data_IF_327373749950
#
_entry.id   IF_327373749950
#
_cell.length_a   1.000
_cell.length_b   1.000
_cell.length_c   1.000
_cell.angle_alpha   90.00
_cell.angle_beta   90.00
_cell.angle_gamma   90.00
#
_symmetry.space_group_name_H-M   'P 1'
#
loop_
_entity.id
_entity.type
_entity.pdbx_description
1 polymer ?
#
# COMPACT_ATOMS: atom_id res chain seq x y z
N UNK A 1 -3.31 -11.27 24.19
CA UNK A 1 -3.37 -12.18 23.19
C UNK A 1 -3.09 -13.38 23.94
N UNK A 2 -4.41 -14.74 24.30
CA UNK A 2 -3.52 -15.69 24.86
C UNK A 2 -2.19 -16.54 24.04
N UNK A 3 -1.05 -16.73 25.37
CA UNK A 3 0.01 -16.91 25.17
C UNK A 3 -0.64 -18.54 24.48
N UNK A 4 0.09 -18.75 23.15
CA UNK A 4 -0.01 -20.57 22.65
C UNK A 4 1.50 -20.71 22.90
N UNK A 5 1.68 -21.65 23.39
CA UNK A 5 2.87 -22.78 23.62
C UNK A 5 2.74 -23.87 22.74
N UNK A 6 3.62 -24.30 21.95
CA UNK A 6 3.80 -25.19 21.12
C UNK A 6 5.00 -26.16 21.22
N UNK A 7 4.79 -27.20 21.83
CA UNK A 7 6.15 -28.22 21.85
C UNK A 7 7.21 -27.39 22.90
N UNK A 8 6.88 -26.36 23.86
CA UNK A 8 7.71 -25.79 24.73
C UNK A 8 8.03 -24.20 23.86
N UNK A 9 8.19 -24.08 22.95
CA UNK A 9 8.16 -22.95 21.89
C UNK A 9 7.09 -21.44 22.36
N UNK A 10 7.60 -20.28 22.85
CA UNK A 10 6.03 -19.37 22.78
C UNK A 10 5.87 -19.62 21.25
N UNK A 11 4.65 -19.59 20.33
CA UNK A 11 4.06 -19.30 19.59
C UNK A 11 4.22 -17.57 19.62
N UNK A 12 5.39 -17.82 17.97
CA UNK A 12 4.88 -16.34 17.30
C UNK A 12 4.18 -16.47 16.54
N UNK A 13 3.34 -15.38 15.95
CA UNK A 13 2.85 -15.79 14.76
C UNK A 13 3.50 -14.64 14.03
N UNK A 14 4.17 -15.97 12.86
CA UNK A 14 4.95 -15.64 11.52
C UNK A 14 3.72 -15.74 10.44
N UNK A 15 3.85 -14.48 10.17
CA UNK A 15 3.33 -14.32 8.12
C UNK A 15 4.22 -14.58 7.33
N UNK A 16 4.23 -15.59 6.68
CA UNK A 16 5.06 -15.60 5.37
C UNK A 16 4.84 -14.46 4.48
N UNK A 17 5.81 -13.75 3.88
CA UNK A 17 5.71 -12.72 2.60
C UNK A 17 6.03 -13.71 1.84
N UNK A 18 5.38 -13.75 0.59
CA UNK A 18 5.06 -14.29 -0.45
C UNK A 18 6.04 -13.59 -1.29
N UNK A 19 6.61 -14.11 -2.49
CA UNK A 19 7.02 -13.33 -3.59
C UNK A 19 6.36 -11.98 -3.90
N UNK A 20 7.11 -11.24 -4.71
CA UNK A 20 6.14 -9.91 -4.97
C UNK A 20 5.88 -10.07 -6.37
N UNK A 21 4.67 -10.19 -6.79
CA UNK A 21 4.39 -10.76 -8.50
C UNK A 21 3.87 -9.08 -9.06
N UNK A 22 3.97 -8.64 -10.34
CA UNK A 22 3.51 -7.24 -10.73
C UNK A 22 2.34 -7.38 -10.68
N UNK A 23 1.36 -8.31 -10.67
CA UNK A 23 -0.37 -8.39 -10.42
C UNK A 23 -0.31 -7.01 -8.85
N UNK A 24 0.26 -8.06 -8.13
CA UNK A 24 0.10 -7.67 -6.47
C UNK A 24 0.64 -6.64 -6.58
N UNK A 25 1.89 -5.91 -6.90
CA UNK A 25 2.46 -4.21 -6.68
C UNK A 25 1.68 -3.90 -7.72
N UNK A 26 0.70 -3.80 -8.64
CA UNK A 26 -0.16 -3.17 -9.28
C UNK A 26 -1.24 -3.01 -8.06
N UNK A 27 -1.47 -3.90 -7.61
CA UNK A 27 -2.89 -3.52 -7.05
C UNK A 27 -2.39 -2.61 -5.71
N UNK A 28 -1.54 -2.89 -5.25
CA UNK A 28 -1.02 -2.60 -4.10
C UNK A 28 -0.96 -0.59 -4.33
N UNK A 29 0.13 -0.50 -5.44
CA UNK A 29 0.22 1.13 -5.61
C UNK A 29 -1.73 1.61 -6.23
N UNK A 30 -2.57 0.68 -6.71
CA UNK A 30 -3.93 1.45 -6.63
C UNK A 30 -4.56 1.77 -5.28
N UNK A 31 -4.04 0.82 -4.06
CA UNK A 31 -4.50 1.29 -2.94
C UNK A 31 -3.78 2.15 -2.06
N UNK A 32 -2.61 2.42 -2.91
CA UNK A 32 -2.19 3.64 -1.84
C UNK A 32 -2.45 4.84 -2.78
N UNK A 33 -2.82 4.73 -4.16
CA UNK A 33 -2.77 6.08 -4.74
C UNK A 33 -4.56 6.18 -4.34
N UNK A 34 -5.38 5.49 -4.14
CA UNK A 34 -6.71 5.48 -3.69
C UNK A 34 -6.52 6.60 -2.25
N UNK A 35 -5.49 6.01 -1.35
CA UNK A 35 -5.27 7.17 0.07
C UNK A 35 -5.03 8.17 0.07
N UNK A 36 -4.17 8.18 -1.53
CA UNK A 36 -3.78 9.94 -1.76
C UNK A 36 -5.17 10.48 -2.55
N UNK A 37 -6.53 10.11 -3.00
CA UNK A 37 -7.10 10.75 -3.93
C UNK A 37 -8.02 11.35 -2.61
N UNK A 38 -8.73 10.12 -1.97
CA UNK A 38 -9.34 9.88 -1.00
C UNK A 38 -9.16 10.94 0.02
N UNK A 39 -8.12 11.54 0.02
CA UNK A 39 -7.35 12.29 1.15
C UNK A 39 -7.95 12.05 2.85
N UNK A 40 -7.61 10.54 2.69
CA UNK A 40 -8.34 9.82 4.29
C UNK A 40 -7.21 10.72 5.54
N UNK A 41 -7.27 10.17 6.78
CA UNK A 41 -6.37 10.42 7.48
C UNK A 41 -4.80 11.32 6.76
N UNK A 42 -4.23 12.87 7.78
CA UNK A 42 -3.05 13.11 7.29
C UNK A 42 -2.10 11.92 7.37
N UNK A 43 -1.97 11.22 8.38
CA UNK A 43 -1.05 10.30 8.56
C UNK A 43 -0.65 9.51 7.40
N UNK A 44 -2.31 8.62 7.32
CA UNK A 44 -2.49 7.42 6.18
C UNK A 44 -1.73 8.02 4.88
N UNK A 45 -2.31 9.34 4.64
CA UNK A 45 -1.78 10.07 3.26
C UNK A 45 -0.27 10.32 3.26
N UNK A 46 0.69 10.87 4.55
CA UNK A 46 1.91 10.74 4.14
C UNK A 46 2.72 9.70 4.14
N UNK A 47 1.99 8.34 4.87
CA UNK A 47 2.99 7.25 4.65
C UNK A 47 2.46 6.80 3.36
N UNK A 48 1.30 6.63 2.90
CA UNK A 48 1.02 6.24 1.36
C UNK A 48 1.91 6.44 0.67
N UNK A 49 2.19 7.93 1.11
CA UNK A 49 2.85 8.73 0.10
C UNK A 49 4.65 8.43 -0.25
N UNK A 50 5.28 8.30 1.13
CA UNK A 50 6.28 7.45 1.75
C UNK A 50 6.37 6.10 0.96
N UNK A 51 5.56 5.66 0.76
CA UNK A 51 5.78 4.11 0.00
C UNK A 51 5.40 3.73 -1.22
N UNK A 52 4.74 5.06 -2.11
CA UNK A 52 4.48 5.16 -3.20
C UNK A 52 5.91 5.80 -3.82
N UNK A 53 6.38 6.69 -3.46
CA UNK A 53 8.06 7.19 -3.59
C UNK A 53 9.19 6.30 -3.44
N UNK A 54 9.18 5.28 -2.63
CA UNK A 54 9.90 4.35 -2.61
C UNK A 54 9.62 2.95 -3.97
N UNK A 55 8.06 2.81 -4.03
CA UNK A 55 8.25 1.87 -5.09
C UNK A 55 8.09 2.56 -6.69
N UNK A 56 7.69 3.41 -6.36
CA UNK A 56 7.24 4.32 -8.00
C UNK A 56 7.11 5.89 -8.10
N UNK A 57 8.70 6.28 -7.97
CA UNK A 57 8.41 7.93 -7.65
C UNK A 57 7.88 8.63 -8.68
N UNK A 58 7.91 8.29 -10.15
CA UNK A 58 6.94 9.33 -10.81
C UNK A 58 5.77 9.46 -10.81
N UNK A 59 4.92 8.26 -9.86
CA UNK A 59 3.63 7.93 -9.50
C UNK A 59 3.33 8.80 -8.19
N UNK A 60 4.15 8.70 -7.31
CA UNK A 60 4.33 9.64 -5.87
C UNK A 60 4.33 10.95 -6.12
N UNK A 61 5.19 11.55 -7.56
CA UNK A 61 5.20 12.66 -7.70
C UNK A 61 3.41 13.07 -8.03
N UNK A 62 3.30 12.56 -9.58
CA UNK A 62 1.98 12.66 -10.61
C UNK A 62 0.97 12.82 -9.13
N UNK A 63 0.85 11.87 -7.70
CA UNK A 63 -0.26 11.88 -6.53
C UNK A 63 0.10 13.08 -5.84
N UNK A 64 1.33 13.69 -6.16
CA UNK A 64 1.51 14.75 -4.70
C UNK A 64 1.10 16.02 -5.73
N UNK A 65 1.18 16.01 -7.10
CA UNK A 65 0.69 17.23 -7.99
C UNK A 65 -0.93 17.06 -8.23
N UNK A 66 -1.11 16.16 -8.68
CA UNK A 66 -2.24 15.66 -9.01
C UNK A 66 -3.01 14.25 -8.89
N UNK A 67 -3.63 14.11 -7.36
CA UNK A 67 -4.45 12.94 -6.83
C UNK A 67 -5.15 12.34 -7.84
N UNK A 68 -5.71 13.22 -8.64
CA UNK A 68 -7.28 12.79 -9.22
C UNK A 68 -6.35 12.30 -10.67
N UNK A 69 -5.76 12.75 -11.70
CA UNK A 69 -4.90 12.20 -12.52
C UNK A 69 -4.17 10.76 -12.19
N UNK A 70 -3.22 10.82 -11.06
CA UNK A 70 -2.70 9.48 -10.38
C UNK A 70 -3.96 8.27 -10.57
N UNK A 71 -4.89 9.07 -9.62
CA UNK A 71 -6.39 7.57 -9.57
C UNK A 71 -6.67 7.12 -10.90
N UNK A 72 -7.32 7.81 -11.81
CA UNK A 72 -7.67 7.81 -12.84
C UNK A 72 -6.51 6.92 -14.05
N UNK A 73 -5.42 7.33 -14.05
CA UNK A 73 -4.15 6.55 -14.36
C UNK A 73 -3.90 4.89 -13.58
N UNK A 74 -4.34 5.07 -12.45
CA UNK A 74 -4.57 3.49 -11.79
C UNK A 74 -5.90 2.72 -11.73
N UNK A 75 -6.69 3.32 -12.27
CA UNK A 75 -8.15 3.12 -12.22
C UNK A 75 -8.74 3.66 -13.96
N UNK A 76 -8.70 3.28 -15.09
CA UNK A 76 -8.80 3.76 -16.33
C UNK A 76 -10.40 3.32 -16.93
N UNK A 77 -10.77 2.46 -15.59
CA UNK A 77 -12.41 1.55 -15.69
C UNK A 77 -13.45 2.17 -14.92
N UNK A 78 -12.97 3.03 -13.67
CA UNK A 78 -13.86 3.73 -12.47
C UNK A 78 -13.99 2.76 -11.41
N UNK A 79 -13.13 2.00 -11.06
CA UNK A 79 -13.36 0.89 -9.61
C UNK A 79 -12.76 1.82 -8.95
#
# INVERSE_FOLDING_TARGET
MPTVVIDGIPYVPRADIPELTDDRLNEALKQLVTMQYLKQTHKAVAQAWNVLDTLAPELAELAATDPKAAYDRMHPNGD
#
